data_IF_747469050123
#
_entry.id   IF_747469050123
#
_cell.length_a   1.000
_cell.length_b   1.000
_cell.length_c   1.000
_cell.angle_alpha   90.00
_cell.angle_beta   90.00
_cell.angle_gamma   90.00
#
_symmetry.space_group_name_H-M   'P 1'
#
loop_
_entity.id
_entity.type
_entity.pdbx_description
1 polymer ?
#
# COMPACT_ATOMS: atom_id res chain seq x y z
N UNK A 1 -40.25 -20.28 23.69
CA UNK A 1 -39.48 -20.75 22.88
C UNK A 1 -39.40 -19.52 21.68
N UNK A 2 -38.49 -18.73 21.88
CA UNK A 2 -38.21 -17.48 20.97
C UNK A 2 -36.96 -17.38 20.45
N UNK A 3 -36.72 -18.12 18.97
CA UNK A 3 -35.09 -18.51 18.57
C UNK A 3 -35.63 -16.59 18.26
N UNK A 4 -34.13 -15.92 18.88
CA UNK A 4 -33.92 -14.58 18.09
C UNK A 4 -33.55 -14.67 16.95
N UNK A 5 -33.19 -13.75 16.20
CA UNK A 5 -33.07 -13.23 15.12
C UNK A 5 -31.46 -12.55 14.81
N UNK A 6 -30.69 -12.83 16.24
CA UNK A 6 -29.33 -12.51 16.18
C UNK A 6 -28.65 -13.93 15.66
N UNK A 7 -29.40 -14.60 15.90
CA UNK A 7 -28.10 -15.90 14.51
C UNK A 7 -27.64 -16.17 13.77
N UNK A 8 -28.79 -15.25 12.49
CA UNK A 8 -28.66 -15.06 11.44
C UNK A 8 -27.49 -13.97 11.27
N UNK A 9 -26.85 -13.06 11.89
CA UNK A 9 -25.89 -12.35 11.52
C UNK A 9 -24.44 -12.47 11.67
N UNK A 10 -24.42 -13.94 12.09
CA UNK A 10 -23.17 -14.51 11.93
C UNK A 10 -23.01 -15.53 10.93
N UNK A 11 -22.19 -14.86 9.88
CA UNK A 11 -22.26 -15.13 8.69
C UNK A 11 -20.91 -14.33 8.43
N UNK A 12 -19.49 -14.63 9.00
CA UNK A 12 -18.22 -13.68 9.12
C UNK A 12 -17.39 -15.07 7.31
N UNK A 13 -18.16 -14.94 6.36
CA UNK A 13 -17.14 -15.16 5.65
C UNK A 13 -16.99 -14.27 4.51
N UNK A 14 -17.31 -13.12 4.59
CA UNK A 14 -16.68 -11.81 3.51
C UNK A 14 -15.36 -11.22 3.86
N UNK A 15 -14.76 -11.35 5.14
CA UNK A 15 -13.93 -10.51 5.54
C UNK A 15 -12.31 -11.30 5.55
N UNK A 16 -12.74 -13.09 5.27
CA UNK A 16 -11.53 -13.89 4.26
C UNK A 16 -10.95 -13.32 3.58
N UNK A 17 -11.70 -13.55 2.51
CA UNK A 17 -11.86 -13.64 1.26
C UNK A 17 -11.14 -11.93 0.60
N UNK A 18 -11.86 -10.80 1.66
CA UNK A 18 -11.27 -9.61 1.12
C UNK A 18 -10.03 -9.75 1.65
N UNK A 19 -9.36 -9.78 2.40
CA UNK A 19 -8.02 -10.14 3.16
C UNK A 19 -7.06 -10.82 2.27
N UNK A 20 -7.21 -11.72 1.91
CA UNK A 20 -6.41 -12.43 0.93
C UNK A 20 -6.53 -11.74 -0.42
N UNK A 21 -7.35 -11.34 -0.90
CA UNK A 21 -7.61 -10.18 -1.92
C UNK A 21 -6.58 -9.27 -2.03
N UNK A 22 -6.26 -8.46 -0.94
CA UNK A 22 -5.78 -7.46 0.08
C UNK A 22 -4.41 -7.44 0.05
N UNK A 23 -3.59 -8.89 0.38
CA UNK A 23 -2.43 -9.36 0.60
C UNK A 23 -1.85 -9.54 -1.18
N UNK A 24 -2.82 -9.83 -1.71
CA UNK A 24 -1.93 -10.30 -3.14
C UNK A 24 -1.98 -8.55 -3.44
N UNK A 25 -2.60 -7.44 -3.33
CA UNK A 25 -2.96 -6.29 -4.02
C UNK A 25 -1.85 -5.33 -3.42
N UNK A 26 -1.50 -5.79 -1.68
CA UNK A 26 -0.59 -4.97 -1.32
C UNK A 26 1.04 -5.76 -1.65
N UNK A 27 0.87 -6.89 -2.20
CA UNK A 27 2.41 -7.39 -2.72
C UNK A 27 2.63 -6.70 -4.03
N UNK A 28 1.77 -6.40 -4.88
CA UNK A 28 1.52 -5.97 -6.05
C UNK A 28 1.77 -4.87 -5.96
N UNK A 29 1.06 -3.76 -5.45
CA UNK A 29 1.14 -1.92 -4.72
C UNK A 29 2.70 -1.76 -4.54
N UNK A 30 3.53 -2.81 -3.67
CA UNK A 30 4.86 -2.94 -2.87
C UNK A 30 5.92 -2.96 -4.54
N UNK A 31 5.45 -4.19 -5.48
CA UNK A 31 6.17 -4.18 -6.94
C UNK A 31 6.16 -2.53 -7.61
N UNK A 32 4.93 -2.55 -8.10
CA UNK A 32 4.71 -1.27 -8.35
C UNK A 32 5.66 -0.06 -7.97
N UNK A 33 5.48 0.05 -6.77
CA UNK A 33 6.72 1.27 -6.26
C UNK A 33 8.05 1.43 -6.58
N UNK A 34 8.45 0.14 -6.48
CA UNK A 34 9.51 -0.30 -7.24
C UNK A 34 9.67 0.19 -8.90
N UNK A 35 9.14 -0.51 -9.56
CA UNK A 35 9.35 -0.10 -11.06
C UNK A 35 8.82 1.61 -11.03
N UNK A 36 7.70 1.82 -9.85
CA UNK A 36 7.72 3.70 -10.50
C UNK A 36 8.92 4.02 -10.03
N UNK A 37 9.94 4.03 -8.75
CA UNK A 37 11.34 5.06 -8.52
C UNK A 37 11.78 4.57 -9.91
N UNK A 38 12.28 3.52 -10.75
CA UNK A 38 13.25 3.15 -11.84
C UNK A 38 12.66 3.76 -13.08
N UNK A 39 11.44 4.13 -12.91
CA UNK A 39 10.51 4.50 -14.08
C UNK A 39 11.06 5.68 -13.87
N UNK A 40 10.89 6.79 -12.90
CA UNK A 40 11.31 7.99 -12.49
C UNK A 40 12.51 8.42 -13.26
N UNK A 41 13.39 7.12 -12.89
CA UNK A 41 15.19 7.43 -13.19
C UNK A 41 15.21 7.78 -15.07
N UNK A 42 14.85 6.42 -15.10
CA UNK A 42 14.76 5.90 -17.14
C UNK A 42 14.40 7.56 -17.16
N UNK A 43 13.21 7.98 -17.13
CA UNK A 43 12.56 9.08 -17.52
C UNK A 43 13.78 10.40 -17.39
N UNK A 44 14.07 10.23 -15.96
CA UNK A 44 15.31 11.49 -15.84
C UNK A 44 16.31 11.41 -16.67
N UNK A 45 16.86 10.12 -17.21
CA UNK A 45 18.37 10.15 -17.51
C UNK A 45 17.65 10.07 -18.89
N UNK A 46 16.61 9.58 -19.58
CA UNK A 46 16.40 10.10 -21.18
C UNK A 46 16.40 10.84 -21.43
N UNK A 47 15.46 11.75 -20.77
CA UNK A 47 15.39 13.64 -20.93
C UNK A 47 15.66 14.01 -20.48
N UNK A 48 16.74 14.13 -19.94
CA UNK A 48 17.88 14.65 -19.37
C UNK A 48 17.81 16.37 -20.46
N UNK A 49 18.18 16.11 -21.52
CA UNK A 49 18.10 17.63 -22.29
C UNK A 49 16.78 18.15 -22.89
N UNK A 50 15.75 17.27 -22.61
CA UNK A 50 14.46 17.90 -23.22
C UNK A 50 13.35 18.47 -21.96
N UNK A 51 13.64 19.90 -22.17
CA UNK A 51 12.88 20.79 -21.25
C UNK A 51 11.12 20.96 -21.70
N UNK A 52 10.67 21.04 -20.59
CA UNK A 52 8.76 20.99 -21.04
C UNK A 52 8.42 22.33 -20.10
N UNK A 53 7.41 23.06 -20.39
CA UNK A 53 7.15 24.43 -19.61
C UNK A 53 8.14 25.15 -18.89
N UNK A 54 9.30 25.30 -19.63
CA UNK A 54 10.67 26.04 -18.83
C UNK A 54 11.27 24.89 -17.78
N UNK A 55 10.90 23.89 -17.62
CA UNK A 55 11.19 23.13 -16.34
C UNK A 55 12.17 21.94 -17.11
N UNK A 56 13.03 20.79 -16.61
CA UNK A 56 13.76 19.60 -17.31
C UNK A 56 12.96 19.11 -16.90
N UNK A 57 12.01 17.69 -17.99
CA UNK A 57 11.62 16.88 -17.42
C UNK A 57 11.59 15.63 -17.09
N UNK A 58 13.13 15.92 -16.19
CA UNK A 58 13.60 15.09 -15.17
C UNK A 58 13.02 15.86 -13.52
N UNK A 59 12.62 17.29 -13.64
CA UNK A 59 11.72 17.74 -12.46
C UNK A 59 10.69 17.47 -12.61
N UNK A 60 10.08 17.42 -13.57
CA UNK A 60 8.29 17.24 -13.77
C UNK A 60 8.09 15.78 -13.61
N UNK A 61 9.63 14.72 -13.50
CA UNK A 61 9.19 12.99 -12.82
C UNK A 61 8.93 13.18 -11.55
N UNK A 62 10.08 14.28 -11.17
CA UNK A 62 9.72 14.67 -9.41
C UNK A 62 8.54 14.68 -8.77
N UNK A 63 8.12 15.94 -9.67
CA UNK A 63 7.14 16.96 -8.65
C UNK A 63 6.00 15.95 -9.04
N UNK A 64 5.69 14.68 -9.98
CA UNK A 64 4.44 14.04 -10.45
C UNK A 64 4.95 12.77 -9.57
N UNK A 65 5.99 11.82 -9.69
CA UNK A 65 6.44 10.42 -8.96
C UNK A 65 6.79 10.51 -7.27
N UNK A 66 6.63 11.98 -7.01
CA UNK A 66 7.08 11.68 -5.91
C UNK A 66 5.96 11.52 -4.84
N UNK A 67 4.89 12.84 -5.49
CA UNK A 67 3.56 12.71 -4.92
C UNK A 67 2.66 11.05 -4.86
N UNK A 68 2.99 10.56 -6.36
CA UNK A 68 2.23 9.53 -6.63
C UNK A 68 2.60 8.54 -5.09
N UNK A 69 4.15 8.45 -5.28
CA UNK A 69 5.08 7.07 -4.78
C UNK A 69 4.17 7.29 -2.97
N UNK A 70 4.08 8.81 -2.46
CA UNK A 70 3.09 9.15 -1.21
C UNK A 70 2.12 8.53 -1.38
N UNK A 71 1.08 8.80 -2.62
CA UNK A 71 -0.38 8.25 -2.34
C UNK A 71 -0.37 6.93 -2.18
N UNK A 72 0.76 5.96 -3.27
CA UNK A 72 0.49 4.80 -3.12
C UNK A 72 1.12 4.32 -1.60
N UNK A 73 1.76 4.49 -1.06
CA UNK A 73 2.08 4.54 0.54
C UNK A 73 1.18 4.40 1.76
N UNK A 74 0.59 5.66 1.16
CA UNK A 74 -0.37 6.17 2.05
C UNK A 74 -1.61 4.81 1.77
N UNK A 75 -2.13 4.54 0.64
CA UNK A 75 -2.97 3.84 0.45
C UNK A 75 -2.86 2.22 0.95
N UNK A 76 -1.40 1.95 0.68
CA UNK A 76 -1.48 0.54 1.38
C UNK A 76 -1.34 0.63 3.16
N UNK A 77 -0.88 1.38 3.88
CA UNK A 77 -0.82 2.33 5.19
C UNK A 77 -2.49 1.72 5.62
N UNK A 78 -3.20 2.47 4.74
CA UNK A 78 -4.59 2.91 4.82
C UNK A 78 -5.09 1.04 4.61
N UNK A 79 -5.46 0.80 3.31
CA UNK A 79 -5.93 -0.75 3.24
C UNK A 79 -5.46 -1.81 4.24
N UNK A 80 -4.11 -1.57 4.75
CA UNK A 80 -3.70 -3.00 5.62
C UNK A 80 -4.09 -2.56 7.18
N UNK A 81 -4.51 -1.34 7.75
CA UNK A 81 -5.13 -1.23 8.62
C UNK A 81 -7.09 -1.43 8.53
N UNK A 82 -7.66 -1.01 7.73
CA UNK A 82 -8.62 -1.65 6.98
C UNK A 82 -8.65 -3.13 6.71
N UNK A 83 -7.78 -4.06 6.53
CA UNK A 83 -8.04 -5.04 5.89
C UNK A 83 -7.33 -6.02 6.67
N UNK A 84 -6.19 -5.84 7.48
CA UNK A 84 -5.57 -6.59 7.85
C UNK A 84 -4.88 -5.92 8.91
N UNK A 85 -5.75 -5.89 10.23
CA UNK A 85 -5.65 -5.26 11.38
C UNK A 85 -3.99 -6.12 12.48
N UNK A 86 -5.14 -7.43 12.42
CA UNK A 86 -3.94 -8.64 13.24
C UNK A 86 -2.61 -8.70 12.60
N UNK A 87 -2.38 -8.42 11.40
CA UNK A 87 -1.00 -8.60 11.03
C UNK A 87 0.24 -7.34 12.03
N UNK A 88 -1.14 -5.61 11.58
CA UNK A 88 0.03 -5.00 12.78
C UNK A 88 0.03 -5.61 14.00
N UNK A 89 -0.51 -6.09 14.65
CA UNK A 89 -0.64 -6.67 16.17
C UNK A 89 0.31 -7.85 16.48
N UNK A 90 0.39 -8.32 14.99
CA UNK A 90 1.97 -9.43 15.34
C UNK A 90 2.51 -8.84 15.33
N UNK A 91 3.18 -7.60 14.25
CA UNK A 91 3.93 -6.97 14.04
C UNK A 91 4.54 -6.43 15.22
N UNK A 92 3.84 -5.62 16.34
CA UNK A 92 3.54 -5.11 17.32
C UNK A 92 4.26 -5.77 18.30
N UNK A 93 3.76 -7.25 18.75
CA UNK A 93 3.72 -8.18 19.66
C UNK A 93 5.33 -8.35 19.37
N UNK A 94 5.94 -8.73 17.87
CA UNK A 94 7.32 -9.18 17.43
C UNK A 94 8.39 -8.34 18.10
N UNK A 95 8.29 -7.10 17.65
CA UNK A 95 9.12 -5.72 18.26
C UNK A 95 9.27 -5.50 19.58
N UNK A 96 8.11 -5.46 20.29
CA UNK A 96 7.75 -5.79 21.93
C UNK A 96 8.50 -7.18 22.71
N UNK A 97 8.55 -7.98 21.41
CA UNK A 97 9.40 -9.49 22.21
C UNK A 97 11.24 -9.10 21.66
N UNK A 98 11.36 -8.15 20.92
CA UNK A 98 12.76 -7.89 20.48
C UNK A 98 13.47 -7.66 21.27
N UNK A 99 12.77 -6.45 22.15
CA UNK A 99 12.77 -5.48 23.38
C UNK A 99 13.50 -5.54 24.47
N UNK A 100 12.93 -7.44 24.50
CA UNK A 100 12.98 -8.18 26.03
C UNK A 100 14.50 -9.13 25.95
N UNK A 101 14.97 -8.65 24.72
CA UNK A 101 16.22 -9.81 25.05
C UNK A 101 17.27 -9.04 24.85
#
# INVERSE_FOLDING_TARGET
MAQSFQDRVDSPDGTNDAREIWMFIRSWLTIIRVVLVIAIILVAEIFEESSMFNLSLSVWAIIIGFPLFLLISIGIIQGDKRFAPDLEERRRKRVAKSERR
#
